data_IF_857548118117
#
_entry.id   IF_857548118117
#
_cell.length_a   1.000
_cell.length_b   1.000
_cell.length_c   1.000
_cell.angle_alpha   90.00
_cell.angle_beta   90.00
_cell.angle_gamma   90.00
#
_symmetry.space_group_name_H-M   'P 1'
#
loop_
_entity.id
_entity.type
_entity.pdbx_description
1 polymer ?
#
# COMPACT_ATOMS: atom_id res chain seq x y z
N UNK A 1 0.81 -7.28 23.63
CA UNK A 1 2.37 -6.67 23.19
C UNK A 1 2.41 -6.99 21.83
N UNK A 2 2.65 -8.12 21.55
CA UNK A 2 3.16 -8.32 20.22
C UNK A 2 2.18 -9.01 19.10
N UNK A 3 0.87 -8.79 19.65
CA UNK A 3 0.15 -8.57 18.36
C UNK A 3 -0.21 -7.25 17.65
N UNK A 4 -0.10 -6.23 18.98
CA UNK A 4 -0.11 -4.60 17.76
C UNK A 4 0.92 -4.66 17.28
N UNK A 5 2.22 -5.35 17.13
CA UNK A 5 3.22 -4.75 16.72
C UNK A 5 3.57 -5.84 15.26
N UNK A 6 2.87 -6.74 15.07
CA UNK A 6 2.75 -7.67 14.10
C UNK A 6 1.58 -7.68 12.94
N UNK A 7 0.58 -7.15 13.22
CA UNK A 7 -0.78 -7.40 12.60
C UNK A 7 -1.29 -5.46 12.44
N UNK A 8 -1.44 -5.36 10.83
CA UNK A 8 -1.92 -4.21 10.84
C UNK A 8 -3.18 -3.55 10.76
N UNK A 9 -3.58 -2.61 10.86
CA UNK A 9 -4.65 -2.09 10.72
C UNK A 9 -5.49 -2.08 9.32
N UNK A 10 -6.81 -2.27 9.20
CA UNK A 10 -7.72 -2.60 8.21
C UNK A 10 -7.80 -0.92 7.55
N UNK A 11 -7.35 0.34 8.49
CA UNK A 11 -7.57 1.73 7.80
C UNK A 11 -6.60 2.03 7.16
N UNK A 12 -5.07 2.01 7.46
CA UNK A 12 -4.45 2.21 6.75
C UNK A 12 -3.56 1.48 6.10
N UNK A 13 -3.40 0.15 6.28
CA UNK A 13 -2.48 -0.79 6.14
C UNK A 13 -1.20 -1.13 7.04
N UNK A 14 -1.16 -0.27 7.71
CA UNK A 14 0.19 0.36 8.45
C UNK A 14 0.62 -0.95 9.78
N UNK A 15 1.40 -1.36 10.11
CA UNK A 15 1.55 -1.47 11.35
C UNK A 15 2.45 -0.46 12.46
N UNK A 16 2.20 -0.50 13.45
CA UNK A 16 3.01 0.94 14.51
C UNK A 16 4.46 1.54 14.22
N UNK A 17 5.43 0.73 13.63
CA UNK A 17 6.39 0.94 13.76
C UNK A 17 6.29 1.90 11.60
N UNK A 18 5.78 1.03 11.37
CA UNK A 18 5.57 1.67 9.93
C UNK A 18 5.40 2.75 9.98
N UNK A 19 3.65 2.97 10.84
CA UNK A 19 2.96 4.52 10.77
C UNK A 19 3.72 5.34 11.32
N UNK A 20 4.79 5.35 12.65
CA UNK A 20 5.59 6.11 12.83
C UNK A 20 6.51 6.46 11.84
N UNK A 21 7.32 5.65 10.87
CA UNK A 21 8.29 5.92 10.06
C UNK A 21 7.68 7.24 8.99
N UNK A 22 5.91 6.81 8.58
CA UNK A 22 5.26 7.49 7.65
C UNK A 22 5.06 8.86 8.61
N UNK A 23 4.77 8.72 9.64
CA UNK A 23 4.06 10.23 10.27
C UNK A 23 5.19 11.31 10.10
N UNK A 24 6.66 10.86 10.39
CA UNK A 24 7.97 11.22 10.39
C UNK A 24 7.89 11.99 9.10
N UNK A 25 7.84 11.18 8.06
CA UNK A 25 8.17 11.49 6.89
C UNK A 25 7.44 12.21 6.75
N UNK A 26 5.62 12.48 6.50
CA UNK A 26 4.70 13.26 6.52
C UNK A 26 4.54 14.50 6.75
N UNK A 27 5.25 14.89 7.78
CA UNK A 27 5.69 16.29 8.78
C UNK A 27 7.18 16.65 8.18
N UNK A 28 7.69 16.53 7.72
CA UNK A 28 8.99 16.47 7.12
C UNK A 28 8.53 17.47 5.50
N UNK A 29 9.20 18.97 6.06
CA UNK A 29 9.11 20.09 4.87
C UNK A 29 10.05 20.34 3.80
N UNK A 30 10.86 18.82 4.19
CA UNK A 30 11.66 19.12 2.94
C UNK A 30 11.42 17.74 1.88
N UNK A 31 11.60 17.78 0.68
CA UNK A 31 11.21 16.59 -0.13
C UNK A 31 13.26 16.14 -0.61
N UNK A 32 14.11 16.54 0.34
CA UNK A 32 15.29 16.14 0.10
C UNK A 32 15.81 14.73 0.55
N UNK A 33 16.09 14.03 -0.15
CA UNK A 33 16.50 12.54 0.20
C UNK A 33 17.43 13.15 1.07
N UNK A 34 16.94 11.54 2.51
CA UNK A 34 17.86 11.69 3.88
C UNK A 34 18.31 9.66 3.75
N UNK A 35 19.83 10.39 4.21
CA UNK A 35 20.01 8.60 4.71
C UNK A 35 18.97 7.89 5.50
N UNK A 36 19.06 6.72 5.25
CA UNK A 36 18.38 6.20 6.50
C UNK A 36 18.34 5.83 7.25
N UNK A 37 19.60 5.85 8.07
CA UNK A 37 19.96 6.09 9.81
C UNK A 37 19.35 7.13 9.74
N UNK A 38 19.91 8.17 9.25
CA UNK A 38 19.18 9.21 9.82
C UNK A 38 18.18 9.71 9.93
N UNK A 39 17.11 9.13 9.02
CA UNK A 39 15.61 8.68 9.36
C UNK A 39 15.00 8.35 10.55
N UNK A 40 15.56 6.88 10.56
CA UNK A 40 15.80 5.97 11.71
C UNK A 40 15.97 6.91 13.38
N UNK A 41 17.10 7.93 13.26
CA UNK A 41 17.22 8.20 14.50
C UNK A 41 16.30 9.77 14.42
N UNK A 42 15.51 10.09 13.27
CA UNK A 42 14.82 10.89 13.75
C UNK A 42 13.52 10.41 14.05
N UNK A 43 13.08 8.90 13.18
CA UNK A 43 11.57 8.76 13.81
C UNK A 43 12.28 8.11 15.40
N UNK A 44 12.76 7.90 15.50
CA UNK A 44 12.91 7.43 17.16
C UNK A 44 12.67 8.63 18.33
N UNK A 45 13.46 9.26 17.85
CA UNK A 45 13.18 10.77 18.59
C UNK A 45 11.91 11.55 18.58
N UNK A 46 11.30 11.81 17.44
CA UNK A 46 9.72 11.94 17.31
C UNK A 46 9.15 11.29 17.42
N UNK A 47 9.01 9.90 17.34
CA UNK A 47 7.60 9.09 18.02
C UNK A 47 7.73 8.24 19.12
N UNK A 48 9.25 8.44 20.09
CA UNK A 48 8.60 7.91 20.85
C UNK A 48 9.36 6.52 20.99
N UNK A 49 10.13 6.46 19.91
CA UNK A 49 10.20 4.64 20.18
C UNK A 49 11.34 3.81 20.65
N UNK A 50 10.88 3.62 21.63
CA UNK A 50 11.54 2.51 22.80
C UNK A 50 12.33 1.11 22.27
N UNK A 51 12.02 0.91 20.70
CA UNK A 51 13.06 -0.17 20.45
C UNK A 51 14.56 0.28 20.19
N UNK A 52 15.46 -0.75 19.80
CA UNK A 52 16.61 -0.47 18.97
C UNK A 52 16.19 0.31 17.79
N UNK A 53 17.09 1.18 17.19
CA UNK A 53 17.13 1.67 15.86
C UNK A 53 17.05 0.96 14.78
N UNK A 54 17.90 -0.24 14.58
CA UNK A 54 18.12 -1.39 13.80
C UNK A 54 16.60 -1.98 13.28
N UNK A 55 15.85 -1.40 13.99
CA UNK A 55 14.69 -2.42 13.69
C UNK A 55 13.38 -1.33 12.65
N UNK A 56 13.85 -0.02 12.92
CA UNK A 56 13.58 0.82 12.30
C UNK A 56 13.94 1.01 10.82
N UNK A 57 15.69 0.83 10.54
CA UNK A 57 16.17 1.01 9.92
C UNK A 57 15.45 -0.43 8.51
N UNK A 58 15.23 -1.47 9.26
CA UNK A 58 15.17 -2.60 8.17
C UNK A 58 13.07 -2.09 8.21
N UNK A 59 12.41 -1.86 8.42
CA UNK A 59 10.97 -1.21 8.44
C UNK A 59 11.32 -0.01 7.33
N UNK A 60 11.77 1.15 7.23
CA UNK A 60 11.98 2.25 6.03
C UNK A 60 12.70 0.98 5.14
N UNK A 61 13.50 0.20 4.84
CA UNK A 61 13.65 -0.43 3.80
C UNK A 61 12.80 -1.07 3.01
N UNK A 62 11.80 -1.82 3.77
CA UNK A 62 11.03 -2.82 3.23
C UNK A 62 9.91 -1.44 2.79
N UNK A 63 9.57 -0.11 3.55
CA UNK A 63 8.69 0.43 3.05
C UNK A 63 8.96 1.48 1.55
N UNK A 64 10.54 1.25 1.36
CA UNK A 64 11.24 1.93 0.08
C UNK A 64 10.97 1.52 -1.01
N UNK A 65 11.15 -0.32 -0.79
CA UNK A 65 11.00 -1.33 -1.70
C UNK A 65 9.85 -1.55 -2.78
N UNK A 66 10.42 -1.56 -4.00
CA UNK A 66 9.87 -1.39 -5.29
C UNK A 66 9.80 -2.30 -6.29
N UNK A 67 10.59 -3.81 -6.20
CA UNK A 67 11.17 -4.74 -7.19
C UNK A 67 9.81 -5.40 -7.05
N UNK A 68 9.78 -6.25 -7.90
CA UNK A 68 8.64 -7.28 -8.37
C UNK A 68 7.96 -8.01 -7.26
N UNK A 69 6.76 -8.22 -6.45
CA UNK A 69 6.88 -8.49 -5.40
C UNK A 69 6.71 -7.48 -4.43
N UNK A 70 7.06 -6.80 -4.24
CA UNK A 70 7.38 -5.90 -2.80
C UNK A 70 5.89 -4.50 -2.77
N UNK A 71 6.28 -3.48 -2.84
CA UNK A 71 5.00 -2.30 -2.50
C UNK A 71 4.84 -2.30 -3.98
N UNK A 72 3.59 -1.55 -4.21
CA UNK A 72 2.87 -1.37 -5.63
C UNK A 72 2.84 -0.17 -6.03
N UNK A 73 2.73 0.72 -4.74
CA UNK A 73 2.63 1.87 -4.83
C UNK A 73 3.27 2.88 -3.29
N UNK A 74 4.12 3.91 -3.81
CA UNK A 74 5.01 4.59 -2.80
C UNK A 74 3.77 5.22 -1.76
N UNK A 75 4.09 5.48 -0.25
CA UNK A 75 2.90 6.09 0.41
C UNK A 75 3.40 8.09 0.14
N UNK A 76 2.00 8.53 -0.08
CA UNK A 76 2.45 9.70 -0.46
C UNK A 76 1.60 10.51 0.09
N UNK A 77 1.62 12.19 0.17
CA UNK A 77 0.59 12.99 0.39
C UNK A 77 -0.87 12.98 -0.81
N UNK A 78 -0.74 12.68 -2.28
CA UNK A 78 -2.19 12.32 -2.67
C UNK A 78 -2.62 10.96 -1.85
N UNK A 79 -2.25 10.13 -1.36
CA UNK A 79 -2.78 9.21 -0.81
C UNK A 79 -3.21 9.45 0.60
N UNK A 80 -2.45 10.36 1.30
CA UNK A 80 -2.30 10.67 2.84
C UNK A 80 -2.83 12.50 3.20
N UNK A 81 -3.84 12.81 2.34
CA UNK A 81 -4.15 14.40 1.96
C UNK A 81 -3.93 15.21 3.73
N UNK A 82 -3.16 16.10 3.79
CA UNK A 82 -2.77 16.91 4.42
C UNK A 82 -3.84 18.10 5.21
N UNK A 83 -5.34 17.65 4.38
CA UNK A 83 -6.25 18.02 4.72
C UNK A 83 -7.36 17.21 6.09
N UNK A 84 -6.50 16.06 6.05
CA UNK A 84 -7.28 15.21 7.08
C UNK A 84 -5.98 15.20 8.78
N UNK A 85 -4.73 15.59 8.39
CA UNK A 85 -4.15 15.72 9.58
C UNK A 85 -4.77 16.09 11.05
N UNK A 86 -5.66 17.19 11.16
CA UNK A 86 -5.95 17.96 11.92
C UNK A 86 -7.75 17.08 12.46
N UNK A 87 -7.87 15.87 11.82
CA UNK A 87 -9.59 15.40 11.74
C UNK A 87 -8.62 13.98 12.59
N UNK A 88 -7.16 13.41 12.34
CA UNK A 88 -6.65 12.47 12.97
C UNK A 88 -6.38 12.26 15.10
N UNK A 89 -6.96 11.26 15.17
CA UNK A 89 -6.62 11.04 17.11
C UNK A 89 -5.04 10.40 17.07
N UNK A 90 -4.45 11.45 17.54
CA UNK A 90 -3.13 11.54 17.73
C UNK A 90 -3.06 10.83 19.01
N UNK A 91 -1.58 9.95 19.17
CA UNK A 91 -1.39 9.26 20.39
C UNK A 91 -0.24 9.86 21.02
N UNK A 92 -0.22 10.41 22.37
CA UNK A 92 0.50 11.08 23.41
C UNK A 92 1.38 9.60 24.23
N UNK A 93 2.58 9.91 24.20
CA UNK A 93 3.74 9.01 25.13
C UNK A 93 4.30 10.18 25.42
N UNK A 94 4.90 10.54 27.08
CA UNK A 94 6.11 10.79 27.91
C UNK A 94 5.81 11.79 27.58
N UNK A 95 4.39 12.94 27.22
CA UNK A 95 3.86 14.13 27.33
C UNK A 95 4.33 14.88 25.71
N UNK A 96 4.52 13.60 24.79
CA UNK A 96 4.73 14.06 23.31
C UNK A 96 3.54 13.49 22.46
N UNK A 97 2.77 14.59 21.53
CA UNK A 97 2.25 14.04 20.01
C UNK A 97 3.20 12.95 19.51
N UNK A 98 2.59 11.81 19.19
CA UNK A 98 3.54 10.99 18.28
C UNK A 98 2.34 10.73 17.09
N UNK A 99 2.57 9.74 16.54
CA UNK A 99 1.80 8.86 15.35
C UNK A 99 0.00 8.83 15.83
N UNK A 100 -0.66 9.41 14.89
CA UNK A 100 -2.23 8.81 14.70
C UNK A 100 -2.21 7.15 15.33
N UNK A 101 -3.39 7.24 15.83
CA UNK A 101 -3.97 5.22 16.13
C UNK A 101 -4.07 4.77 14.33
N UNK A 102 -4.17 5.51 13.89
CA UNK A 102 -4.10 5.04 11.92
C UNK A 102 -4.56 6.52 11.09
N UNK A 103 -3.38 6.31 10.09
CA UNK A 103 -4.09 7.42 8.89
C UNK A 103 -5.30 6.98 8.08
N UNK A 104 -6.11 7.83 7.35
CA UNK A 104 -7.34 7.22 6.99
C UNK A 104 -7.20 7.62 5.34
N UNK A 105 -6.33 7.03 4.28
CA UNK A 105 -5.70 6.67 3.27
C UNK A 105 -7.22 7.26 2.35
N UNK A 106 -7.14 7.29 1.19
CA UNK A 106 -8.03 7.67 -0.01
C UNK A 106 -8.53 6.52 -0.30
N UNK A 107 -7.88 5.59 -0.12
CA UNK A 107 -8.13 3.99 -0.97
C UNK A 107 -7.11 3.33 0.27
N UNK A 108 -8.00 1.64 0.04
CA UNK A 108 -7.58 0.82 1.36
C UNK A 108 -6.02 0.19 0.36
N UNK A 109 -5.10 0.97 1.41
CA UNK A 109 -3.41 0.64 1.22
C UNK A 109 -3.23 -0.52 1.47
N UNK A 110 -3.90 -1.26 2.51
CA UNK A 110 -3.50 -2.88 2.70
C UNK A 110 -3.87 -4.16 1.58
N UNK A 111 -5.03 -2.94 0.75
CA UNK A 111 -5.06 -3.88 -0.68
C UNK A 111 -4.21 -3.65 -2.04
N UNK A 112 -3.49 -2.41 -1.70
CA UNK A 112 -2.70 -1.77 -3.13
C UNK A 112 -1.10 -2.54 -2.46
N UNK A 113 -1.03 -2.39 -1.28
CA UNK A 113 0.74 -3.07 -1.08
C UNK A 113 0.14 -4.26 -0.37
N UNK A 114 -0.53 -4.74 -0.08
CA UNK A 114 -0.85 -5.94 0.64
C UNK A 114 -0.25 -6.13 2.13
N UNK A 115 -0.12 -7.04 2.59
CA UNK A 115 0.61 -7.25 4.62
C UNK A 115 0.68 -8.45 4.58
N UNK A 116 1.91 -9.12 5.32
CA UNK A 116 1.96 -10.27 6.04
C UNK A 116 2.44 -9.91 7.32
N UNK A 117 2.52 -10.98 8.32
CA UNK A 117 2.43 -10.54 9.50
C UNK A 117 1.99 -11.88 10.23
N UNK A 118 2.72 -12.75 11.49
CA UNK A 118 2.68 -13.38 11.78
C UNK A 118 2.59 -12.96 13.52
N UNK A 119 2.09 -13.25 14.81
CA UNK A 119 1.95 -12.98 16.23
C UNK A 119 1.31 -14.06 16.99
N UNK A 120 1.58 -14.43 17.90
CA UNK A 120 1.06 -15.18 18.49
C UNK A 120 -0.42 -15.35 18.54
N UNK A 121 -0.06 -16.97 18.26
CA UNK A 121 -1.95 -17.53 17.61
C UNK A 121 -2.77 -16.89 16.50
N UNK A 122 -1.79 -16.04 16.12
CA UNK A 122 -2.62 -15.00 14.70
C UNK A 122 -1.66 -15.36 13.71
N UNK A 123 -2.13 -15.33 12.30
CA UNK A 123 -1.31 -14.78 10.93
C UNK A 123 -2.20 -13.99 9.59
N UNK A 124 -1.29 -13.25 9.46
CA UNK A 124 -2.44 -12.38 8.34
C UNK A 124 -1.30 -12.32 7.16
N UNK A 125 -2.39 -12.47 5.78
CA UNK A 125 -1.61 -13.05 4.27
C UNK A 125 -2.64 -11.86 3.90
N UNK A 126 -2.24 -10.71 2.87
CA UNK A 126 -3.25 -9.86 2.18
C UNK A 126 -2.28 -9.73 0.97
N UNK A 127 -3.08 -10.59 -0.01
CA UNK A 127 -2.22 -9.94 -1.73
C UNK A 127 -1.99 -8.30 -1.79
N UNK A 128 -1.12 -7.64 -2.56
CA UNK A 128 -1.17 -6.77 -3.31
C UNK A 128 -2.09 -7.27 -4.46
N UNK A 129 -2.73 -5.78 -4.83
CA UNK A 129 -3.22 -5.37 -6.02
C UNK A 129 -3.47 -4.07 -6.85
N UNK A 130 -3.30 -3.95 -8.00
CA UNK A 130 -3.36 -3.00 -8.83
C UNK A 130 -4.44 -1.78 -8.38
N UNK A 131 -3.62 -0.71 -7.63
CA UNK A 131 -4.37 0.62 -7.44
C UNK A 131 -5.37 0.86 -8.40
N UNK A 132 -5.39 1.05 -9.44
CA UNK A 132 -6.17 1.57 -10.76
C UNK A 132 -7.47 0.84 -10.36
N UNK A 133 -7.78 -0.54 -10.05
CA UNK A 133 -8.99 -1.17 -9.96
C UNK A 133 -9.66 -1.62 -8.21
N UNK A 134 -8.48 -1.09 -7.78
CA UNK A 134 -9.14 -0.54 -6.04
C UNK A 134 -10.07 0.76 -6.25
N UNK A 135 -9.30 1.26 -6.71
CA UNK A 135 -9.43 3.28 -7.21
C UNK A 135 -10.83 2.85 -8.30
N UNK A 136 -11.13 2.00 -8.88
CA UNK A 136 -12.57 1.80 -9.84
C UNK A 136 -13.37 1.56 -8.87
N UNK A 137 -12.88 -0.24 -7.59
CA UNK A 137 -14.10 -0.39 -6.76
C UNK A 137 -14.81 0.53 -5.86
N UNK A 138 -13.85 1.83 -5.26
CA UNK A 138 -13.68 2.67 -4.43
C UNK A 138 -15.14 3.68 -5.43
N UNK A 139 -14.93 3.36 -6.68
CA UNK A 139 -16.08 4.46 -7.04
C UNK A 139 -17.49 3.97 -7.66
N UNK A 140 -17.48 2.63 -7.46
CA UNK A 140 -18.18 2.18 -7.69
C UNK A 140 -19.13 2.12 -6.60
N UNK A 141 -18.41 2.05 -5.16
CA UNK A 141 -19.03 1.78 -4.07
C UNK A 141 -19.39 3.41 -3.40
N UNK A 142 -19.37 4.23 -4.31
CA UNK A 142 -19.38 6.04 -4.43
C UNK A 142 -20.92 6.06 -4.83
N UNK A 143 -20.92 5.07 -6.37
CA UNK A 143 -22.19 4.96 -6.93
C UNK A 143 -22.73 3.84 -6.50
N UNK A 144 -23.02 3.46 -5.51
CA UNK A 144 -23.10 2.52 -5.17
C UNK A 144 -24.01 1.05 -5.92
N UNK A 145 -22.96 1.23 -6.71
CA UNK A 145 -22.78 -0.16 -8.09
C UNK A 145 -21.88 -1.61 -7.39
N UNK A 146 -21.95 -2.50 -7.54
CA UNK A 146 -21.36 -3.65 -7.55
C UNK A 146 -19.68 -3.89 -7.73
N UNK A 147 -19.27 -4.11 -6.68
CA UNK A 147 -17.37 -3.82 -6.46
C UNK A 147 -17.48 -5.18 -7.70
N UNK A 148 -16.32 -4.95 -8.40
CA UNK A 148 -15.61 -5.88 -9.22
C UNK A 148 -14.57 -6.91 -8.39
N UNK A 149 -14.62 -8.09 -8.62
CA UNK A 149 -13.91 -9.40 -8.24
C UNK A 149 -12.04 -8.46 -8.48
N UNK A 150 -11.56 -8.56 -7.50
CA UNK A 150 -10.19 -8.08 -7.30
C UNK A 150 -9.56 -9.29 -7.22
N UNK A 151 -8.25 -9.10 -8.36
CA UNK A 151 -7.84 -10.54 -8.75
C UNK A 151 -6.15 -9.72 -8.10
N UNK A 152 -5.44 -10.55 -7.45
CA UNK A 152 -4.40 -9.95 -6.78
C UNK A 152 -3.38 -9.60 -8.12
N UNK A 153 -2.49 -8.66 -8.07
CA UNK A 153 -1.33 -8.63 -9.09
C UNK A 153 -0.02 -7.61 -8.66
N UNK A 154 1.23 -7.75 -8.78
CA UNK A 154 2.33 -7.54 -8.27
C UNK A 154 2.98 -6.49 -9.18
N UNK A 155 3.77 -5.55 -9.06
CA UNK A 155 3.90 -4.56 -9.72
C UNK A 155 5.54 -4.92 -10.58
N UNK A 156 5.32 -4.71 -11.81
CA UNK A 156 6.52 -5.28 -12.97
C UNK A 156 6.15 -6.85 -13.45
N UNK A 157 5.71 -7.37 -12.34
CA UNK A 157 5.23 -8.92 -12.43
C UNK A 157 4.91 -8.99 -13.79
N UNK A 158 5.05 -10.08 -14.74
CA UNK A 158 4.97 -10.39 -16.25
C UNK A 158 4.50 -11.91 -16.47
N UNK A 159 4.16 -12.31 -15.35
CA UNK A 159 3.45 -13.52 -15.43
C UNK A 159 2.32 -13.47 -14.89
N UNK A 160 1.22 -14.86 -15.11
CA UNK A 160 0.00 -14.43 -14.66
C UNK A 160 -0.57 -14.71 -13.30
N UNK A 161 -1.63 -13.90 -13.07
CA UNK A 161 -2.37 -15.07 -11.51
C UNK A 161 -3.32 -14.83 -12.05
N UNK A 162 -3.91 -15.84 -11.49
CA UNK A 162 -5.14 -16.65 -11.40
C UNK A 162 -5.91 -17.43 -10.13
N UNK A 163 -7.16 -17.14 -10.34
CA UNK A 163 -8.51 -17.44 -9.05
C UNK A 163 -8.61 -18.49 -9.42
N UNK A 164 -8.07 -19.70 -8.28
CA UNK A 164 -8.35 -21.00 -8.68
C UNK A 164 -9.32 -21.86 -8.25
N UNK A 165 -9.52 -20.97 -6.64
CA UNK A 165 -10.50 -21.55 -5.53
C UNK A 165 -10.82 -20.44 -4.63
N UNK A 166 -12.11 -19.82 -4.20
CA UNK A 166 -12.01 -18.95 -3.45
C UNK A 166 -10.53 -18.58 -2.07
N UNK A 167 -10.02 -17.41 -2.45
CA UNK A 167 -8.86 -17.15 -1.88
C UNK A 167 -8.05 -17.96 -2.28
N UNK A 168 -7.90 -18.50 -3.25
CA UNK A 168 -6.40 -19.21 -3.71
C UNK A 168 -6.52 -18.84 -5.07
N UNK A 169 -5.11 -18.58 -4.94
CA UNK A 169 -4.37 -18.36 -6.30
C UNK A 169 -3.21 -19.03 -6.85
N UNK A 170 -3.47 -19.19 -8.08
CA UNK A 170 -2.59 -19.95 -8.64
C UNK A 170 -1.68 -18.91 -9.58
N UNK A 171 -0.29 -18.81 -9.49
CA UNK A 171 0.51 -17.55 -9.85
C UNK A 171 1.82 -18.34 -10.58
N UNK A 172 1.78 -18.02 -12.18
CA UNK A 172 2.79 -18.71 -12.85
C UNK A 172 3.64 -17.55 -14.02
N UNK A 173 4.91 -18.10 -14.10
CA UNK A 173 5.58 -17.56 -14.95
C UNK A 173 5.30 -17.37 -16.02
N UNK A 174 6.20 -16.61 -16.33
CA UNK A 174 6.28 -17.05 -18.42
C UNK A 174 7.33 -17.79 -19.02
N UNK A 175 7.01 -18.18 -20.09
CA UNK A 175 7.81 -19.10 -20.83
C UNK A 175 7.69 -18.79 -22.12
N UNK A 176 8.87 -18.84 -23.29
CA UNK A 176 8.13 -18.67 -24.98
C UNK A 176 9.06 -19.50 -25.49
N UNK A 177 8.71 -20.50 -26.15
CA UNK A 177 9.52 -21.30 -27.36
C UNK A 177 10.17 -20.55 -28.43
N UNK A 178 11.79 -20.66 -28.64
CA UNK A 178 12.15 -20.34 -29.79
C UNK A 178 13.03 -21.28 -30.36
N UNK A 179 13.10 -20.99 -31.83
CA UNK A 179 14.17 -22.01 -32.76
C UNK A 179 15.29 -21.79 -32.15
N UNK A 180 15.83 -23.23 -32.38
CA UNK A 180 17.32 -23.51 -32.31
C UNK A 180 18.28 -22.59 -33.36
N UNK A 181 18.53 -21.23 -32.74
CA UNK A 181 19.94 -20.36 -33.75
C UNK A 181 21.21 -21.67 -34.18
N UNK A 182 21.16 -22.72 -33.75
CA UNK A 182 22.48 -23.54 -33.97
C UNK A 182 21.44 -24.88 -34.98
N UNK A 183 22.32 -25.36 -35.92
CA UNK A 183 22.16 -26.16 -37.14
C UNK A 183 22.15 -27.22 -36.60
N UNK A 184 22.97 -27.60 -36.07
CA UNK A 184 23.54 -29.06 -35.25
C UNK A 184 23.89 -29.46 -33.53
N UNK A 185 23.09 -28.82 -33.01
CA UNK A 185 23.05 -29.61 -31.59
C UNK A 185 22.38 -30.65 -31.51
N UNK A 186 22.80 -31.51 -30.75
CA UNK A 186 23.33 -33.08 -31.11
C UNK A 186 22.86 -33.41 -29.69
N UNK A 187 23.38 -32.77 -28.37
CA UNK A 187 23.18 -33.19 -26.75
C UNK A 187 23.44 -32.23 -26.29
N UNK A 188 23.09 -31.31 -26.36
CA UNK A 188 23.17 -30.01 -25.55
C UNK A 188 22.30 -29.78 -24.94
N UNK A 189 22.04 -30.21 -23.39
CA UNK A 189 21.45 -29.12 -22.54
C UNK A 189 22.25 -28.05 -21.90
N UNK A 190 22.10 -27.15 -21.69
CA UNK A 190 22.53 -25.96 -21.37
C UNK A 190 21.51 -24.74 -21.26
N UNK A 191 22.18 -24.08 -20.28
CA UNK A 191 21.07 -22.80 -19.69
C UNK A 191 22.22 -21.87 -19.87
N UNK A 192 21.21 -20.21 -20.36
CA UNK A 192 22.52 -19.01 -20.27
C UNK A 192 21.43 -18.00 -19.67
N UNK A 193 21.85 -17.42 -18.70
CA UNK A 193 21.37 -16.19 -18.00
C UNK A 193 21.56 -15.02 -18.60
N UNK A 194 20.30 -14.23 -18.82
CA UNK A 194 20.47 -12.77 -19.46
C UNK A 194 19.43 -12.07 -18.23
N UNK A 195 19.84 -12.00 -17.08
CA UNK A 195 19.29 -11.19 -15.70
C UNK A 195 19.61 -9.54 -15.97
N UNK A 196 18.34 -8.99 -15.54
CA UNK A 196 18.81 -7.61 -15.36
C UNK A 196 18.14 -7.03 -13.78
N UNK A 197 18.45 -5.92 -13.07
CA UNK A 197 17.93 -5.49 -12.02
C UNK A 197 16.82 -5.68 -11.51
N UNK A 198 15.90 -5.61 -12.46
CA UNK A 198 14.16 -6.07 -12.70
C UNK A 198 13.60 -7.34 -13.06
N UNK A 199 14.45 -7.85 -13.86
CA UNK A 199 14.07 -9.26 -14.68
C UNK A 199 14.94 -10.31 -14.48
N UNK A 200 14.24 -11.45 -14.39
CA UNK A 200 15.13 -12.91 -14.48
C UNK A 200 14.37 -13.52 -16.08
N UNK A 201 15.93 -13.79 -16.89
CA UNK A 201 15.44 -14.65 -18.06
C UNK A 201 16.74 -15.61 -18.31
N UNK A 202 16.15 -16.93 -18.23
CA UNK A 202 17.04 -18.21 -18.89
C UNK A 202 16.81 -18.35 -20.30
N UNK A 203 17.49 -18.76 -20.81
CA UNK A 203 17.53 -19.48 -21.91
C UNK A 203 17.63 -20.93 -21.90
N UNK A 204 17.31 -22.04 -22.17
CA UNK A 204 17.11 -23.30 -21.86
C UNK A 204 17.76 -23.74 -23.56
N UNK A 205 18.55 -24.29 -23.31
CA UNK A 205 19.12 -25.62 -24.76
C UNK A 205 18.33 -26.75 -24.52
N UNK A 206 17.18 -27.34 -24.69
CA UNK A 206 16.71 -28.29 -24.78
C UNK A 206 16.90 -29.50 -25.98
N UNK A 207 17.21 -30.87 -25.56
CA UNK A 207 17.38 -32.12 -25.88
C UNK A 207 16.74 -32.13 -26.94
N UNK A 208 16.66 -32.89 -27.95
CA UNK A 208 15.87 -33.19 -28.83
C UNK A 208 14.42 -34.03 -28.26
N UNK A 209 14.81 -34.87 -27.61
CA UNK A 209 13.66 -35.53 -27.01
C UNK A 209 12.73 -35.10 -25.89
N UNK A 210 13.51 -34.04 -25.43
CA UNK A 210 12.58 -33.67 -24.53
C UNK A 210 11.82 -32.73 -24.76
N UNK A 211 12.25 -31.79 -26.01
CA UNK A 211 12.24 -30.91 -27.09
C UNK A 211 10.95 -31.67 -27.96
N UNK A 212 11.10 -32.86 -28.38
CA UNK A 212 10.04 -33.17 -28.84
C UNK A 212 8.30 -33.81 -27.64
N UNK A 213 8.77 -33.53 -26.74
CA UNK A 213 7.55 -34.12 -25.69
C UNK A 213 6.93 -32.82 -25.31
N UNK A 214 7.75 -31.63 -25.15
CA UNK A 214 7.57 -30.02 -25.20
C UNK A 214 6.63 -29.76 -26.46
N UNK A 215 6.54 -30.38 -27.35
CA UNK A 215 5.64 -29.55 -28.49
C UNK A 215 4.14 -30.46 -29.00
N UNK A 216 3.98 -31.87 -28.12
CA UNK A 216 2.45 -31.98 -28.16
C UNK A 216 1.97 -31.02 -27.70
N UNK A 217 0.36 -31.11 -28.19
CA UNK A 217 -0.36 -29.99 -27.86
C UNK A 217 -1.10 -29.95 -26.83
N UNK A 218 -1.61 -31.04 -26.28
CA UNK A 218 -2.31 -31.40 -25.16
C UNK A 218 -1.31 -31.64 -23.75
N UNK A 219 -1.30 -31.06 -22.76
CA UNK A 219 -0.59 -31.41 -21.62
C UNK A 219 1.10 -29.93 -21.58
N UNK A 220 1.33 -29.53 -22.49
CA UNK A 220 2.22 -28.99 -23.07
C UNK A 220 2.75 -27.72 -21.79
N UNK A 221 1.58 -27.33 -21.76
CA UNK A 221 2.11 -26.02 -20.81
C UNK A 221 1.96 -26.40 -19.33
N UNK A 222 1.19 -27.18 -18.35
CA UNK A 222 1.30 -28.05 -17.28
C UNK A 222 2.63 -28.44 -17.30
N UNK A 223 3.23 -29.18 -18.30
CA UNK A 223 4.36 -30.26 -17.98
C UNK A 223 5.42 -28.85 -17.59
N UNK A 224 5.59 -28.37 -18.54
CA UNK A 224 6.50 -27.22 -18.41
C UNK A 224 6.73 -26.13 -17.31
N UNK A 225 5.33 -26.17 -16.77
CA UNK A 225 5.28 -24.85 -15.85
C UNK A 225 5.19 -26.15 -14.35
N UNK A 226 5.58 -27.36 -14.46
CA UNK A 226 5.35 -28.36 -13.46
C UNK A 226 7.15 -28.62 -13.19
N UNK A 227 8.04 -29.19 -14.59
CA UNK A 227 8.95 -29.56 -14.72
C UNK A 227 10.00 -28.48 -14.36
N UNK A 228 9.80 -26.77 -14.15
CA UNK A 228 10.60 -26.10 -14.61
C UNK A 228 10.30 -24.93 -12.83
N UNK A 229 9.15 -25.30 -11.98
CA UNK A 229 8.66 -25.01 -11.07
C UNK A 229 8.43 -23.63 -11.11
N UNK A 230 7.36 -23.30 -12.44
CA UNK A 230 7.20 -21.92 -12.69
C UNK A 230 5.61 -21.70 -12.38
N UNK A 231 5.26 -22.36 -11.29
CA UNK A 231 3.80 -22.42 -10.77
C UNK A 231 3.88 -22.42 -9.33
N UNK A 232 3.13 -21.32 -8.73
CA UNK A 232 3.36 -21.25 -6.99
C UNK A 232 1.53 -21.24 -6.86
N UNK A 233 1.29 -21.45 -5.88
CA UNK A 233 -0.14 -21.48 -5.11
C UNK A 233 -0.30 -20.56 -3.66
N UNK A 234 -0.78 -19.49 -4.09
CA UNK A 234 -1.06 -18.86 -2.64
C UNK A 234 -2.41 -18.87 -1.94
N UNK A 235 -2.39 -18.97 -0.58
CA UNK A 235 -4.20 -18.84 0.29
C UNK A 235 -3.99 -17.28 0.90
N UNK A 236 -5.08 -16.84 1.04
CA UNK A 236 -5.41 -15.87 1.96
C UNK A 236 -6.41 -16.36 2.65
N UNK A 237 -6.46 -17.32 3.33
CA UNK A 237 -7.47 -17.65 4.22
C UNK A 237 -7.19 -17.17 5.76
N UNK A 238 -6.41 -16.10 5.65
CA UNK A 238 -6.06 -15.81 7.22
C UNK A 238 -5.81 -14.10 6.73
N UNK A 239 -6.84 -13.39 7.02
CA UNK A 239 -6.74 -11.82 6.57
C UNK A 239 -7.34 -11.55 7.39
N UNK A 240 -6.30 -11.66 8.83
CA UNK A 240 -6.98 -11.02 10.28
C UNK A 240 -5.98 -9.46 10.78
N UNK A 241 -7.17 -8.63 10.52
CA UNK A 241 -6.88 -6.64 11.10
C UNK A 241 -6.93 -6.70 11.88
N UNK A 242 -6.77 -5.56 12.63
CA UNK A 242 -7.00 -4.64 13.09
C UNK A 242 -8.12 -3.97 12.90
N UNK A 243 -9.30 -3.68 13.39
CA UNK A 243 -10.81 -3.08 13.22
C UNK A 243 -10.35 -1.92 13.55
N UNK A 244 -11.24 -0.49 13.27
CA UNK A 244 -11.09 0.54 12.93
C UNK A 244 -11.08 1.16 15.03
N UNK A 245 -11.33 0.44 15.54
CA UNK A 245 -11.60 0.30 17.14
C UNK A 245 -10.32 -0.49 17.79
N UNK A 246 -10.00 -0.82 17.06
CA UNK A 246 -8.16 -1.73 18.03
C UNK A 246 -8.72 -3.34 17.73
N UNK A 247 -9.76 -3.81 17.78
CA UNK A 247 -10.29 -5.18 17.75
C UNK A 247 -9.37 -6.01 16.30
N UNK A 248 -9.26 -7.07 16.99
CA UNK A 248 -8.92 -8.40 16.28
C UNK A 248 -10.03 -8.62 15.36
N UNK A 249 -9.91 -8.54 13.88
CA UNK A 249 -11.03 -9.40 13.30
C UNK A 249 -10.35 -10.09 11.98
N UNK A 250 -10.89 -11.45 11.69
CA UNK A 250 -11.05 -11.91 10.55
C UNK A 250 -11.87 -11.76 9.59
N UNK A 251 -11.33 -10.94 8.22
CA UNK A 251 -12.15 -10.79 6.70
C UNK A 251 -12.08 -11.90 6.26
N UNK A 252 -13.32 -12.44 5.62
CA UNK A 252 -13.85 -13.93 4.89
C UNK A 252 -13.00 -13.35 3.39
N UNK A 253 -13.08 -12.08 3.44
CA UNK A 253 -13.31 -11.96 1.55
C UNK A 253 -12.35 -10.13 1.90
N UNK A 254 -11.79 -9.93 0.39
CA UNK A 254 -11.21 -9.04 0.22
C UNK A 254 -12.49 -7.51 -0.05
N UNK A 255 -13.74 -7.73 -0.70
CA UNK A 255 -14.66 -7.01 -0.10
C UNK A 255 -15.22 -6.54 1.53
N UNK A 256 -15.42 -7.37 2.27
CA UNK A 256 -15.44 -7.09 3.50
C UNK A 256 -14.30 -5.82 4.07
N UNK A 257 -13.11 -5.93 3.62
CA UNK A 257 -11.90 -5.14 4.02
C UNK A 257 -12.03 -3.70 3.14
N UNK A 258 -12.54 -4.24 1.88
CA UNK A 258 -12.81 -2.73 1.06
C UNK A 258 -14.52 -1.74 1.56
N UNK A 259 -14.99 -2.86 1.99
CA UNK A 259 -16.62 -2.03 2.75
C UNK A 259 -16.15 -1.33 4.19
N UNK A 260 -15.45 -1.87 5.02
CA UNK A 260 -14.67 -1.98 5.99
C UNK A 260 -14.49 -0.34 6.01
N UNK A 261 -12.92 -0.21 5.35
CA UNK A 261 -12.35 1.06 5.13
C UNK A 261 -13.76 1.95 4.27
N UNK A 262 -14.26 1.56 3.06
CA UNK A 262 -14.97 2.68 2.69
C UNK A 262 -15.62 4.04 3.69
N UNK A 263 -16.33 2.62 4.86
CA UNK A 263 -17.06 3.55 5.20
C UNK A 263 -16.75 4.01 6.55
N UNK A 264 -15.36 4.15 7.01
CA UNK A 264 -14.42 5.39 7.56
C UNK A 264 -14.09 5.92 7.29
N UNK A 265 -13.43 5.99 5.38
CA UNK A 265 -12.99 6.86 4.48
C UNK A 265 -14.65 8.27 4.24
N UNK A 266 -15.34 7.47 4.21
CA UNK A 266 -16.61 8.41 3.99
C UNK A 266 -17.21 9.46 5.11
N UNK A 267 -17.08 8.80 6.24
CA UNK A 267 -16.99 9.29 7.76
C UNK A 267 -16.06 10.52 8.14
N UNK A 268 -14.84 9.89 7.73
CA UNK A 268 -13.58 11.17 7.63
C UNK A 268 -13.91 12.12 6.59
N UNK A 269 -14.60 12.03 5.47
CA UNK A 269 -14.75 13.32 4.39
C UNK A 269 -15.85 14.25 5.03
N UNK A 270 -16.56 13.56 5.53
CA UNK A 270 -17.86 14.40 6.18
C UNK A 270 -17.78 15.14 7.29
N UNK A 271 -16.24 14.55 8.53
CA UNK A 271 -15.99 15.62 9.32
C UNK A 271 -15.24 16.74 8.96
N UNK A 272 -13.96 16.00 7.28
CA UNK A 272 -13.53 17.25 6.84
C UNK A 272 -14.35 18.38 6.27
N UNK A 273 -15.46 18.08 5.16
CA UNK A 273 -16.21 19.14 5.62
C UNK A 273 -16.57 19.73 6.38
N UNK A 274 -17.47 19.22 7.08
CA UNK A 274 -17.49 19.97 8.50
C UNK A 274 -16.50 21.46 8.96
N UNK A 275 -15.24 20.32 8.63
CA UNK A 275 -13.90 21.31 9.60
C UNK A 275 -13.44 22.45 9.11
N UNK A 276 -13.46 21.96 7.45
CA UNK A 276 -13.23 23.23 6.27
C UNK A 276 -14.32 24.42 6.62
N UNK A 277 -15.65 24.21 6.40
CA UNK A 277 -16.33 24.99 6.55
C UNK A 277 -16.41 25.97 7.75
N UNK A 278 -16.61 25.14 8.70
CA UNK A 278 -15.72 25.96 10.09
C UNK A 278 -14.57 26.53 9.89
N UNK A 279 -13.61 26.63 9.42
CA UNK A 279 -12.44 26.95 9.31
C UNK A 279 -12.71 28.54 8.21
N UNK A 280 -13.35 28.06 7.10
CA UNK A 280 -13.67 29.48 6.04
C UNK A 280 -14.48 30.46 6.87
N UNK A 281 -15.70 29.85 7.90
CA UNK A 281 -16.29 30.72 8.54
C UNK A 281 -16.05 31.39 9.40
N UNK A 282 -14.79 31.03 10.18
CA UNK A 282 -13.66 31.90 11.06
C UNK A 282 -12.86 32.83 10.54
N UNK A 283 -12.80 32.30 9.32
CA UNK A 283 -11.77 33.31 8.15
C UNK A 283 -12.66 34.44 7.60
N UNK A 284 -13.70 34.41 7.34
CA UNK A 284 -15.16 35.10 6.73
C UNK A 284 -15.06 35.99 7.76
N UNK A 285 -15.60 35.95 9.14
CA UNK A 285 -15.81 36.47 10.49
C UNK A 285 -14.31 37.67 10.65
N UNK A 286 -13.95 36.76 10.57
CA UNK A 286 -12.28 37.47 10.60
C UNK A 286 -11.67 39.02 10.01
N UNK A 287 -12.55 38.67 8.63
CA UNK A 287 -12.23 39.56 7.16
C UNK A 287 -13.20 40.68 7.01
N UNK A 288 -14.59 40.35 7.66
CA UNK A 288 -15.52 41.36 8.23
C UNK A 288 -15.58 42.18 8.85
N UNK A 289 -15.10 41.21 10.21
CA UNK A 289 -14.77 42.45 11.34
C UNK A 289 -13.49 43.33 10.71
N UNK A 290 -12.54 43.22 10.25
CA UNK A 290 -11.06 43.80 9.80
C UNK A 290 -11.82 45.29 9.00
N UNK A 291 -12.80 44.46 7.81
CA UNK A 291 -13.32 45.79 6.81
C UNK A 291 -14.21 46.52 7.98
N UNK A 292 -15.39 45.94 8.86
CA UNK A 292 -15.60 46.76 9.77
C UNK A 292 -14.96 47.98 10.21
N UNK A 293 -13.57 47.54 11.01
CA UNK A 293 -12.75 48.53 11.43
C UNK A 293 -12.42 49.69 10.98
N UNK A 294 -11.89 49.16 9.42
CA UNK A 294 -10.88 50.02 8.51
C UNK A 294 -12.16 50.82 7.51
N UNK A 295 -13.22 50.79 7.70
CA UNK A 295 -14.25 51.50 6.91
C UNK A 295 -14.58 52.52 8.41
N UNK A 296 -14.93 52.21 9.42
CA UNK A 296 -14.79 52.96 10.68
C UNK A 296 -13.77 54.08 10.64
N UNK A 297 -12.58 54.07 10.12
CA UNK A 297 -11.69 54.88 10.42
C UNK A 297 -11.52 55.60 9.15
N UNK A 298 -12.43 55.63 8.01
CA UNK A 298 -12.52 56.05 6.91
C UNK A 298 -13.32 57.55 6.71
N UNK A 299 -14.15 56.50 7.86
CA UNK A 299 -15.31 58.07 8.21
C UNK A 299 -14.66 59.24 9.36
N UNK A 300 -14.13 58.58 10.24
CA UNK A 300 -13.68 59.64 11.41
C UNK A 300 -12.77 60.44 10.40
N UNK A 301 -12.10 60.29 9.20
CA UNK A 301 -11.54 61.32 8.84
C UNK A 301 -11.82 62.55 7.51
N UNK A 302 -13.37 62.34 7.34
CA UNK A 302 -13.99 62.94 6.51
C UNK A 302 -14.99 64.00 7.41
N UNK A 303 -14.82 63.80 8.54
CA UNK A 303 -15.68 64.80 9.27
C UNK A 303 -15.23 65.96 9.03
N UNK A 304 -15.72 67.04 8.23
CA UNK A 304 -15.11 68.67 8.44
C UNK A 304 -15.34 69.67 9.72
N UNK A 305 -13.87 69.65 10.06
CA UNK A 305 -14.39 71.10 11.04
C UNK A 305 -14.95 72.39 10.34
N UNK A 306 -16.45 72.10 10.94
CA UNK A 306 -17.23 73.07 11.02
C UNK A 306 -17.87 73.92 12.35
#
# INVERSE_FOLDING_TARGET
LDLRRSIPSVVDGLKPSQRKVIHTLLRRSSNKEIKVNQLAAAVALNEAYHHGEAALVTTIVRLAQDFVGMNNVPFTRLIFPAADDDLLHYLEEENQLIEPEWYCPIVPMILVNGAEGIATGWSTRVLSHDIRKVIDNVRRLIDNAEMERLIPSFSDFSGRVQEVEENRYEICGKFIFSPSQRKNAHNLSGYKEHHTERGVRFVLELSKEFSARCRRPVGRHSMLMKTFKLQTVLSTNSMVLFDPKGHLRNYATISDIMREHFRVRRQKYEERKEHETRMLDAQRRRLENQVGIGSQDTRAHIAPHS
#
